data_IF_569547402631
#
_entry.id   IF_569547402631
#
_cell.length_a   1.000
_cell.length_b   1.000
_cell.length_c   1.000
_cell.angle_alpha   90.00
_cell.angle_beta   90.00
_cell.angle_gamma   90.00
#
_symmetry.space_group_name_H-M   'P 1'
#
loop_
_entity.id
_entity.type
_entity.pdbx_description
1 polymer ?
#
# COMPACT_ATOMS: atom_id res chain seq x y z
N UNK A 1 30.12 33.10 5.52
CA UNK A 1 29.13 32.64 5.81
C UNK A 1 28.06 33.33 5.30
N UNK A 2 27.54 31.85 4.27
CA UNK A 2 26.33 32.11 3.79
C UNK A 2 26.02 30.55 3.38
N UNK A 3 24.52 30.32 4.12
CA UNK A 3 23.90 28.95 4.69
C UNK A 3 24.08 28.70 3.46
N UNK A 4 24.27 27.37 3.08
CA UNK A 4 23.74 25.68 2.43
C UNK A 4 21.96 25.66 2.53
N UNK A 5 21.33 26.42 1.95
CA UNK A 5 19.76 26.00 1.83
C UNK A 5 19.58 24.39 1.84
N UNK A 6 19.46 23.61 2.81
CA UNK A 6 18.71 22.76 2.88
C UNK A 6 17.58 22.42 2.33
N UNK A 7 17.51 21.93 1.10
CA UNK A 7 16.35 21.10 0.06
C UNK A 7 16.02 20.33 1.09
N UNK A 8 14.96 20.91 1.92
CA UNK A 8 13.76 19.97 2.48
C UNK A 8 12.97 19.21 1.21
N UNK A 9 13.07 17.90 1.14
CA UNK A 9 12.50 17.28 -0.02
C UNK A 9 11.37 17.11 0.81
N UNK A 10 10.62 18.17 0.06
CA UNK A 10 9.00 17.76 0.45
C UNK A 10 8.42 16.79 -0.24
N UNK A 11 8.33 15.70 0.18
CA UNK A 11 6.87 14.71 -0.51
C UNK A 11 5.79 15.83 -0.13
N UNK A 12 5.13 15.84 -1.55
CA UNK A 12 3.51 16.73 -1.26
C UNK A 12 2.70 15.71 -0.88
N UNK A 13 2.37 16.46 -0.05
CA UNK A 13 1.66 15.76 0.75
C UNK A 13 -0.47 15.12 0.61
N UNK A 14 -0.38 15.52 -1.16
CA UNK A 14 -1.01 14.93 -1.38
C UNK A 14 -0.91 13.74 -2.45
N UNK A 15 0.50 13.20 -2.77
CA UNK A 15 0.82 11.61 -3.30
C UNK A 15 1.17 10.79 -2.67
N UNK A 16 -0.13 10.56 -1.78
CA UNK A 16 0.69 9.60 -0.32
C UNK A 16 -0.09 7.92 -1.21
N UNK A 17 0.85 6.95 -0.76
CA UNK A 17 0.65 5.66 -1.59
C UNK A 17 0.40 4.94 -0.30
N UNK A 18 -0.70 3.94 -0.13
CA UNK A 18 -0.51 2.76 0.40
C UNK A 18 -1.40 1.54 -0.04
N UNK A 19 -1.16 0.64 0.83
CA UNK A 19 -1.10 -1.29 0.38
C UNK A 19 -2.12 -2.08 0.43
N UNK A 20 -2.43 -2.42 -0.07
CA UNK A 20 -3.25 -3.67 0.24
C UNK A 20 -2.61 -4.89 -0.38
N UNK A 21 -2.76 -5.77 0.82
CA UNK A 21 -2.27 -7.71 0.15
C UNK A 21 -3.48 -8.23 0.20
N UNK A 22 -4.20 -8.88 -0.97
CA UNK A 22 -5.07 -9.60 -1.56
C UNK A 22 -4.84 -11.08 -1.60
N UNK A 23 -5.66 -12.29 -0.98
CA UNK A 23 -5.43 -13.89 -1.83
C UNK A 23 -5.98 -13.63 -2.52
N UNK A 24 -5.69 -14.89 -3.49
CA UNK A 24 -5.85 -15.32 -4.90
C UNK A 24 -7.06 -15.09 -5.12
N UNK A 25 -8.30 -15.61 -4.09
CA UNK A 25 -9.59 -15.37 -4.10
C UNK A 25 -10.03 -13.84 -3.93
N UNK A 26 -9.54 -13.23 -3.29
CA UNK A 26 -9.80 -11.97 -3.01
C UNK A 26 -9.59 -11.37 -4.12
N UNK A 27 -8.40 -11.61 -4.79
CA UNK A 27 -7.97 -10.95 -6.06
C UNK A 27 -8.74 -11.16 -7.00
N UNK A 28 -9.31 -12.40 -7.22
CA UNK A 28 -9.96 -12.54 -8.57
C UNK A 28 -11.14 -12.11 -8.70
N UNK A 29 -12.03 -11.81 -7.32
CA UNK A 29 -13.18 -11.01 -7.57
C UNK A 29 -12.68 -9.77 -7.76
N UNK A 30 -11.99 -9.67 -7.15
CA UNK A 30 -11.56 -7.93 -7.37
C UNK A 30 -11.62 -7.63 -8.55
N UNK A 31 -10.81 -8.30 -9.67
CA UNK A 31 -10.54 -8.49 -10.67
C UNK A 31 -11.82 -8.38 -11.91
N UNK A 32 -12.42 -9.15 -11.25
CA UNK A 32 -13.88 -9.32 -11.98
C UNK A 32 -15.26 -8.20 -11.70
N UNK A 33 -14.90 -7.59 -10.01
CA UNK A 33 -16.18 -6.86 -9.90
C UNK A 33 -15.29 -5.15 -9.83
N UNK A 34 -14.40 -5.60 -10.09
CA UNK A 34 -13.95 -3.83 -9.84
C UNK A 34 -13.85 -3.02 -8.47
N UNK A 35 -14.49 -4.07 -7.70
CA UNK A 35 -14.59 -3.50 -5.79
C UNK A 35 -13.64 -4.67 -5.06
N UNK A 36 -13.72 -3.69 -4.10
CA UNK A 36 -13.53 -4.95 -3.09
C UNK A 36 -13.56 -4.22 -1.58
N UNK A 37 -14.96 -5.16 -1.26
CA UNK A 37 -15.70 -4.93 -0.05
C UNK A 37 -15.40 -5.35 1.39
N UNK A 38 -13.80 -5.79 1.10
CA UNK A 38 -13.06 -6.34 2.33
C UNK A 38 -12.65 -7.62 2.77
N UNK A 39 -11.82 -8.22 3.24
CA UNK A 39 -11.67 -9.66 3.61
C UNK A 39 -12.37 -9.71 4.61
N UNK A 40 -12.68 -11.09 5.64
CA UNK A 40 -13.28 -11.56 6.81
C UNK A 40 -12.80 -10.20 7.83
N UNK A 41 -11.23 -10.18 7.77
CA UNK A 41 -11.02 -9.08 8.93
C UNK A 41 -11.67 -7.81 8.61
N UNK A 42 -11.18 -7.54 7.50
CA UNK A 42 -11.83 -6.07 7.48
C UNK A 42 -13.25 -5.84 8.26
N UNK A 43 -13.90 -7.15 6.87
CA UNK A 43 -15.82 -6.67 7.73
C UNK A 43 -16.07 -6.95 8.31
N UNK A 44 -14.93 -8.00 9.62
CA UNK A 44 -15.39 -8.03 11.39
C UNK A 44 -15.17 -7.14 11.94
N UNK A 45 -14.34 -6.06 11.41
CA UNK A 45 -13.28 -4.82 12.04
C UNK A 45 -14.29 -3.46 11.56
N UNK A 46 -14.98 -3.81 10.70
CA UNK A 46 -15.86 -2.39 10.09
C UNK A 46 -15.05 -1.60 8.61
N UNK A 47 -13.75 -2.15 8.35
CA UNK A 47 -12.68 -0.94 7.55
C UNK A 47 -11.84 -1.97 6.72
N UNK A 48 -11.20 -1.12 5.71
CA UNK A 48 -10.76 -1.89 5.38
C UNK A 48 -8.84 -1.54 5.59
N UNK A 49 -8.03 -2.55 5.99
CA UNK A 49 -6.82 -2.68 6.48
C UNK A 49 -6.43 -2.30 5.63
N UNK A 50 -5.50 -0.99 5.64
CA UNK A 50 -4.25 -1.16 4.61
C UNK A 50 -2.98 -1.16 5.41
N UNK A 51 -1.64 -0.63 4.53
CA UNK A 51 -0.66 -0.81 5.22
C UNK A 51 0.23 1.01 4.66
N UNK A 52 1.05 1.27 5.49
CA UNK A 52 1.92 2.16 4.47
C UNK A 52 3.45 1.14 3.84
N UNK A 53 4.22 1.55 3.11
CA UNK A 53 5.18 1.05 2.79
C UNK A 53 6.32 0.49 3.24
N UNK A 54 6.17 1.27 4.49
CA UNK A 54 7.28 0.15 5.59
C UNK A 54 6.57 -0.44 6.70
N UNK A 55 5.29 -0.95 6.76
CA UNK A 55 4.51 -1.60 6.99
C UNK A 55 4.17 -3.32 6.71
N UNK A 56 4.41 -2.84 4.90
CA UNK A 56 3.82 -4.41 4.47
C UNK A 56 4.90 -5.54 4.90
N UNK A 57 5.78 -5.38 5.00
CA UNK A 57 7.05 -6.63 5.22
C UNK A 57 6.55 -7.36 6.71
N UNK A 58 6.19 -6.31 7.51
CA UNK A 58 5.72 -6.95 8.97
C UNK A 58 4.25 -7.54 8.75
N UNK A 59 3.34 -6.39 8.27
CA UNK A 59 2.03 -7.13 7.71
C UNK A 59 1.91 -8.62 7.24
N UNK A 60 2.70 -8.57 5.89
CA UNK A 60 2.65 -9.90 5.36
C UNK A 60 3.48 -11.57 6.03
N UNK A 61 4.61 -11.16 7.25
CA UNK A 61 5.00 -11.79 8.26
C UNK A 61 4.04 -12.24 9.39
N UNK A 62 3.17 -11.46 9.56
CA UNK A 62 2.21 -11.63 10.63
C UNK A 62 1.09 -12.31 10.52
N UNK A 63 -0.04 -11.81 9.01
CA UNK A 63 -1.19 -12.30 8.92
C UNK A 63 -1.10 -13.39 7.54
N UNK A 64 -0.41 -13.36 6.93
CA UNK A 64 0.09 -13.84 5.78
C UNK A 64 1.17 -14.98 5.81
N UNK A 65 1.73 -15.45 6.91
CA UNK A 65 2.76 -16.61 6.62
C UNK A 65 2.71 -17.76 6.41
N UNK A 66 3.04 -18.05 5.68
CA UNK A 66 2.69 -19.82 4.61
C UNK A 66 1.87 -19.54 3.30
N UNK A 67 1.15 -18.50 2.86
CA UNK A 67 0.48 -18.03 2.24
C UNK A 67 1.31 -17.75 0.76
N UNK A 68 0.73 -18.50 -0.04
CA UNK A 68 1.22 -18.37 -1.57
C UNK A 68 0.63 -17.36 -2.99
N UNK A 69 0.77 -16.72 -4.13
CA UNK A 69 -0.08 -16.03 -5.07
C UNK A 69 -0.53 -15.22 -3.94
N UNK A 70 -0.22 -14.49 -3.16
CA UNK A 70 -0.60 -13.38 -2.90
C UNK A 70 -0.89 -12.04 -3.99
N UNK A 71 -1.25 -10.86 -4.04
CA UNK A 71 -1.15 -9.98 -4.33
C UNK A 71 -1.26 -8.55 -3.59
N UNK A 72 -0.17 -7.76 -4.07
CA UNK A 72 0.24 -6.44 -3.53
C UNK A 72 -0.65 -5.06 -4.11
N UNK A 73 -1.55 -4.26 -3.90
CA UNK A 73 -1.79 -3.41 -4.77
C UNK A 73 -1.17 -1.72 -3.92
N UNK A 74 -1.02 -1.01 -4.85
CA UNK A 74 -0.46 0.28 -4.71
C UNK A 74 -1.76 1.25 -5.24
N UNK A 75 -2.88 1.96 -3.85
CA UNK A 75 -3.46 2.67 -3.48
C UNK A 75 -3.23 4.51 -3.54
N UNK A 76 -3.38 5.05 -4.69
CA UNK A 76 -2.97 6.50 -4.70
C UNK A 76 -4.49 7.26 -3.37
N UNK A 77 -3.55 7.40 -2.18
CA UNK A 77 -4.49 8.21 -1.43
C UNK A 77 -5.37 9.45 -2.18
N UNK A 78 -4.87 10.26 -3.23
CA UNK A 78 -5.23 11.23 -3.58
C UNK A 78 -7.21 11.02 -4.78
N UNK A 79 -6.68 10.05 -5.08
CA UNK A 79 -7.93 8.73 -6.03
C UNK A 79 -9.15 8.65 -4.84
N UNK A 80 -9.07 8.48 -3.52
CA UNK A 80 -9.79 7.75 -2.36
C UNK A 80 -10.88 8.72 -2.23
N UNK A 81 -12.05 8.82 -1.81
CA UNK A 81 -13.38 9.74 -1.14
C UNK A 81 -12.75 10.55 -0.08
N UNK A 82 -12.63 11.58 -0.08
CA UNK A 82 -12.87 12.70 0.91
C UNK A 82 -12.91 11.53 2.52
N UNK A 83 -12.62 12.12 3.46
CA UNK A 83 -12.55 11.81 4.58
C UNK A 83 -13.13 9.76 4.76
N UNK A 84 -12.32 9.08 3.49
CA UNK A 84 -12.63 7.92 3.62
C UNK A 84 -11.50 6.97 4.53
N UNK A 85 -10.50 7.63 4.37
CA UNK A 85 -8.79 7.23 5.02
C UNK A 85 -8.89 7.75 6.47
N UNK A 86 -8.63 7.05 6.91
CA UNK A 86 -8.03 7.45 8.30
C UNK A 86 -6.75 6.47 8.91
N UNK A 87 -5.79 7.55 9.32
CA UNK A 87 -4.38 7.00 10.17
C UNK A 87 -5.05 6.58 11.82
N UNK A 88 -4.93 5.77 12.31
CA UNK A 88 -5.26 5.36 13.37
C UNK A 88 -3.97 4.34 13.88
N UNK A 89 -4.10 4.43 15.52
CA UNK A 89 -2.93 3.80 16.35
C UNK A 89 -3.51 2.34 16.01
N UNK A 90 -2.33 1.22 15.94
CA UNK A 90 -3.08 0.10 16.03
C UNK A 90 -1.53 -0.68 16.59
N UNK A 91 -1.36 -1.46 16.63
CA UNK A 91 0.00 -2.40 17.24
C UNK A 91 1.24 -1.42 17.34
N UNK A 92 1.64 -1.41 18.91
CA UNK A 92 2.54 -1.04 19.11
C UNK A 92 2.79 0.76 18.73
N UNK A 93 1.69 0.96 18.79
CA UNK A 93 1.24 2.44 18.44
C UNK A 93 1.77 3.14 17.23
N UNK A 94 2.24 2.21 16.49
CA UNK A 94 2.15 3.11 15.06
C UNK A 94 1.03 3.00 14.26
N UNK A 95 0.72 4.12 13.30
CA UNK A 95 -0.71 4.81 12.52
C UNK A 95 -0.62 3.83 11.70
N UNK A 96 -1.78 2.78 11.04
CA UNK A 96 -1.82 2.30 9.68
C UNK A 96 -3.13 2.90 9.23
N UNK A 97 -2.96 3.13 7.85
CA UNK A 97 -4.52 3.46 7.05
C UNK A 97 -5.32 2.30 7.65
N UNK A 98 -6.12 3.02 7.70
CA UNK A 98 -7.98 2.26 7.72
C UNK A 98 -8.80 2.65 6.64
N UNK A 99 -9.32 2.17 5.55
CA UNK A 99 -10.22 2.79 4.68
C UNK A 99 -11.89 2.59 4.95
N UNK A 100 -12.77 3.20 5.05
CA UNK A 100 -13.89 3.23 5.84
C UNK A 100 -15.03 2.92 4.29
N UNK A 101 -14.54 3.03 3.44
CA UNK A 101 -15.37 2.69 2.59
C UNK A 101 -15.03 1.50 1.10
N UNK A 102 -15.63 1.00 0.24
CA UNK A 102 -15.06 0.28 -0.94
C UNK A 102 -14.10 0.68 -1.52
N UNK A 103 -13.11 -0.49 -1.51
CA UNK A 103 -11.96 -0.22 -2.25
C UNK A 103 -12.61 -0.09 -3.56
N UNK A 104 -11.93 0.45 -4.80
CA UNK A 104 -11.94 0.88 -6.06
C UNK A 104 -11.22 0.71 -6.85
N UNK A 105 -10.97 -0.25 -8.14
CA UNK A 105 -9.94 -0.75 -9.02
C UNK A 105 -9.47 0.56 -9.80
N UNK A 106 -10.24 1.93 -9.98
CA UNK A 106 -10.07 3.40 -10.38
C UNK A 106 -8.95 3.71 -9.32
N UNK A 107 -8.89 3.31 -8.17
CA UNK A 107 -8.08 3.84 -7.30
C UNK A 107 -6.49 3.80 -7.51
N UNK A 108 -6.73 2.09 -7.44
CA UNK A 108 -5.07 1.84 -8.05
C UNK A 108 -4.40 1.63 -8.84
N UNK A 109 -2.80 2.55 -8.41
CA UNK A 109 -1.82 2.87 -9.33
C UNK A 109 -0.79 1.70 -9.71
N UNK A 110 -1.07 0.40 -9.16
CA UNK A 110 -0.22 -0.72 -9.70
C UNK A 110 -0.45 -1.82 -9.01
N UNK A 111 -0.23 -2.59 -9.30
CA UNK A 111 -0.24 -4.21 -8.84
C UNK A 111 1.48 -5.23 -8.92
N UNK A 112 1.41 -6.19 -7.67
CA UNK A 112 2.49 -7.07 -8.45
C UNK A 112 2.29 -8.02 -7.36
N UNK A 113 2.18 -9.59 -8.03
CA UNK A 113 2.53 -10.50 -7.45
C UNK A 113 3.44 -10.70 -6.28
N UNK A 114 3.14 -11.33 -5.11
CA UNK A 114 4.40 -11.45 -4.01
C UNK A 114 4.37 -13.05 -4.38
N UNK A 115 5.44 -13.42 -4.06
CA UNK A 115 6.39 -14.92 -4.87
C UNK A 115 6.57 -15.20 -2.81
N UNK A 116 6.55 -16.18 -2.54
CA UNK A 116 6.96 -17.16 -1.29
C UNK A 116 8.06 -17.68 -1.78
N UNK A 117 9.25 -17.46 -0.83
CA UNK A 117 10.46 -17.33 -1.11
C UNK A 117 10.45 -19.40 -0.43
N UNK A 118 11.72 -19.87 -0.70
CA UNK A 118 12.05 -20.92 0.10
C UNK A 118 12.11 -21.01 1.43
N UNK A 119 12.74 -19.90 2.06
CA UNK A 119 13.02 -19.46 3.80
C UNK A 119 11.68 -19.10 4.05
N UNK A 120 10.07 -19.22 3.51
CA UNK A 120 9.12 -18.85 4.19
C UNK A 120 8.64 -17.67 3.97
N UNK A 121 9.93 -16.77 3.94
CA UNK A 121 9.33 -15.10 3.44
C UNK A 121 8.61 -14.53 2.39
N UNK A 122 8.49 -13.38 2.17
CA UNK A 122 7.88 -13.11 1.20
C UNK A 122 8.50 -11.91 0.07
N UNK A 123 8.66 -12.46 -0.73
CA UNK A 123 9.45 -11.60 -2.47
C UNK A 123 8.46 -10.32 -2.66
N UNK A 124 9.05 -9.18 -2.19
CA UNK A 124 7.92 -7.89 -2.24
C UNK A 124 8.33 -7.21 -3.33
N UNK A 125 7.86 -7.00 -4.60
CA UNK A 125 9.09 -6.09 -5.38
C UNK A 125 9.02 -5.17 -5.16
N UNK A 126 10.72 -4.48 -5.70
CA UNK A 126 10.64 -2.94 -5.32
C UNK A 126 10.21 -2.30 -6.08
N UNK A 127 9.72 -2.56 -7.37
CA UNK A 127 9.10 -1.62 -8.39
C UNK A 127 7.45 -1.31 -7.69
N UNK A 128 6.84 -2.36 -7.13
CA UNK A 128 5.25 -1.66 -6.57
C UNK A 128 5.60 -0.88 -5.63
N UNK A 129 6.70 -1.21 -4.45
CA UNK A 129 7.05 0.46 -3.31
C UNK A 129 7.33 1.16 -3.76
N UNK A 130 7.90 1.68 -4.95
CA UNK A 130 8.62 2.32 -5.21
C UNK A 130 7.32 3.86 -6.30
N UNK A 131 6.52 3.21 -6.66
CA UNK A 131 5.26 3.74 -6.70
C UNK A 131 5.14 5.25 -5.91
N UNK A 132 5.06 6.31 -6.64
CA UNK A 132 4.45 7.84 -5.89
C UNK A 132 5.64 8.27 -4.72
N UNK A 133 7.06 7.36 -4.86
CA UNK A 133 8.21 8.13 -5.12
C UNK A 133 8.83 8.93 -6.16
N UNK A 134 8.50 10.31 -5.84
CA UNK A 134 8.40 10.82 -7.51
C UNK A 134 10.33 10.59 -7.59
N UNK A 135 10.71 10.07 -8.83
CA UNK A 135 11.95 10.60 -9.39
C UNK A 135 12.33 11.82 -9.89
N UNK A 136 13.42 12.68 -8.86
CA UNK A 136 13.69 13.27 -8.45
C UNK A 136 15.17 13.37 -9.76
N UNK A 137 14.55 12.89 -10.86
CA UNK A 137 16.24 12.84 -11.35
C UNK A 137 16.12 14.02 -12.63
N UNK A 138 17.14 14.86 -11.97
CA UNK A 138 18.04 15.60 -12.96
C UNK A 138 18.22 14.85 -13.85
N UNK A 139 18.06 15.39 -15.44
CA UNK A 139 18.35 15.37 -16.52
C UNK A 139 19.11 16.24 -17.02
N UNK A 140 19.83 16.83 -16.57
CA UNK A 140 20.88 17.87 -16.98
C UNK A 140 22.14 17.60 -17.70
N UNK A 141 21.65 17.17 -19.12
CA UNK A 141 22.56 17.46 -20.16
C UNK A 141 23.35 16.44 -20.97
N UNK A 142 22.96 16.35 -22.02
CA UNK A 142 23.81 16.76 -23.30
C UNK A 142 23.20 17.63 -24.58
#
# INVERSE_FOLDING_TARGET
>A
MTGHASRQTETDPQTQVVFKILRPREWTDFCTSGRFEGSPDDQRDGFIHLSARDQVAGTLAKYFAGEDELRLLAISTHHLPANSLKWEPSRGGALFPHLYTVLYSDTVIGESAIARLPDGRHDIPDHILLLGCGDTGEDTGR
#
